data_IF_122502455996
#
_entry.id   IF_122502455996
#
_cell.length_a   1.000
_cell.length_b   1.000
_cell.length_c   1.000
_cell.angle_alpha   90.00
_cell.angle_beta   90.00
_cell.angle_gamma   90.00
#
_symmetry.space_group_name_H-M   'P 1'
#
loop_
_entity.id
_entity.type
_entity.pdbx_description
1 polymer ?
#
# COMPACT_ATOMS: atom_id res chain seq x y z
N UNK A 1 -21.17 17.93 -18.50
CA UNK A 1 -19.63 17.39 -18.15
C UNK A 1 -19.88 16.02 -19.10
N UNK A 2 -18.83 15.34 -19.71
CA UNK A 2 -19.20 14.45 -20.16
C UNK A 2 -19.39 13.12 -19.60
N UNK A 3 -19.94 12.02 -19.84
CA UNK A 3 -20.91 11.25 -19.39
C UNK A 3 -20.28 10.34 -17.93
N UNK A 4 -18.63 10.10 -18.36
CA UNK A 4 -17.16 9.72 -18.04
C UNK A 4 -17.25 10.01 -16.60
N UNK A 5 -17.38 11.32 -16.08
CA UNK A 5 -17.00 11.93 -14.79
C UNK A 5 -18.00 11.54 -13.77
N UNK A 6 -19.57 11.70 -14.40
CA UNK A 6 -20.51 11.00 -13.25
C UNK A 6 -20.50 9.51 -13.35
N UNK A 7 -19.88 8.51 -13.94
CA UNK A 7 -19.42 7.21 -13.66
C UNK A 7 -18.35 7.15 -12.76
N UNK A 8 -17.43 8.02 -12.37
CA UNK A 8 -16.68 8.14 -11.32
C UNK A 8 -16.90 8.61 -9.97
N UNK A 9 -18.16 9.50 -10.16
CA UNK A 9 -18.80 10.00 -8.87
C UNK A 9 -19.47 9.02 -8.47
N UNK A 10 -20.34 7.71 -9.10
CA UNK A 10 -20.43 6.41 -8.39
C UNK A 10 -20.23 5.57 -8.15
N UNK A 11 -18.58 5.72 -7.92
CA UNK A 11 -17.53 4.59 -8.04
C UNK A 11 -16.40 4.86 -6.61
N UNK A 12 -17.02 6.33 -6.49
CA UNK A 12 -16.47 7.15 -5.24
C UNK A 12 -16.33 6.07 -3.94
N UNK A 13 -17.77 6.19 -3.69
CA UNK A 13 -18.08 5.21 -2.52
C UNK A 13 -17.25 3.86 -2.51
N UNK A 14 -17.46 2.91 -3.69
CA UNK A 14 -16.85 1.63 -3.34
C UNK A 14 -15.42 2.10 -3.18
N UNK A 15 -14.11 2.78 -4.04
CA UNK A 15 -13.09 3.02 -3.48
C UNK A 15 -13.02 3.49 -2.07
N UNK A 16 -14.02 4.33 -1.36
CA UNK A 16 -14.21 4.83 0.27
C UNK A 16 -14.16 3.34 0.96
N UNK A 17 -15.06 2.52 0.97
CA UNK A 17 -15.10 1.23 1.38
C UNK A 17 -14.25 -0.08 1.42
N UNK A 18 -13.53 -0.05 0.20
CA UNK A 18 -12.20 -0.62 0.09
C UNK A 18 -10.96 0.01 0.77
N UNK A 19 -11.03 1.69 0.93
CA UNK A 19 -10.02 2.04 1.82
C UNK A 19 -10.46 2.02 2.90
N UNK A 20 -11.47 1.92 3.71
CA UNK A 20 -11.94 1.67 5.12
C UNK A 20 -11.77 0.03 5.74
N UNK A 21 -12.05 -0.80 4.70
CA UNK A 21 -11.85 -1.99 5.14
C UNK A 21 -10.11 -2.26 5.05
N UNK A 22 -9.62 -1.84 3.97
CA UNK A 22 -7.76 -2.17 3.96
C UNK A 22 -7.32 -1.15 5.27
N UNK A 23 -7.79 -0.64 5.64
CA UNK A 23 -7.08 0.55 6.47
C UNK A 23 -7.47 -0.21 8.04
N UNK A 24 -8.70 -0.66 8.21
CA UNK A 24 -9.39 -1.67 9.39
C UNK A 24 -8.45 -3.14 9.41
N UNK A 25 -8.10 -3.99 7.97
CA UNK A 25 -7.16 -5.12 8.52
C UNK A 25 -5.77 -4.49 8.73
N UNK A 26 -5.07 -3.06 8.05
CA UNK A 26 -3.63 -2.61 8.59
C UNK A 26 -3.71 -2.50 10.20
N UNK A 27 -4.92 -1.75 10.73
CA UNK A 27 -5.18 -1.76 12.64
C UNK A 27 -5.12 -2.82 13.07
N UNK A 28 -6.17 -4.32 12.36
CA UNK A 28 -5.97 -5.05 13.20
C UNK A 28 -4.19 -6.10 13.22
N UNK A 29 -3.74 -6.12 11.92
CA UNK A 29 -2.31 -6.40 11.65
C UNK A 29 -1.81 -5.35 12.69
N UNK A 30 -1.51 -4.53 12.80
CA UNK A 30 -0.36 -4.06 13.90
C UNK A 30 -1.13 -3.86 15.05
N UNK A 31 -2.05 -4.41 15.87
CA UNK A 31 -2.29 -4.95 17.34
C UNK A 31 -1.78 -6.02 16.97
N UNK A 32 -2.00 -7.17 16.36
CA UNK A 32 -1.37 -8.29 16.54
C UNK A 32 -0.18 -8.57 15.83
N UNK A 33 0.04 -7.71 15.76
CA UNK A 33 1.83 -7.63 15.59
C UNK A 33 2.62 -7.35 16.97
N UNK A 34 1.71 -6.02 17.49
CA UNK A 34 2.36 -5.75 19.27
C UNK A 34 2.08 -6.54 19.96
N UNK A 35 1.26 -7.53 20.25
CA UNK A 35 0.72 -8.67 21.19
C UNK A 35 1.78 -9.63 20.78
N UNK A 36 1.96 -10.44 19.57
CA UNK A 36 2.74 -11.37 19.48
C UNK A 36 4.34 -10.71 20.03
N UNK A 37 4.64 -9.75 19.47
CA UNK A 37 6.05 -9.08 19.54
C UNK A 37 6.35 -8.80 21.59
N UNK A 38 4.91 -8.44 21.99
CA UNK A 38 5.35 -8.32 23.21
C UNK A 38 5.61 -9.78 24.21
N UNK A 39 4.99 -10.91 23.53
CA UNK A 39 4.89 -12.12 24.15
C UNK A 39 6.23 -12.57 24.03
N UNK A 40 6.75 -12.68 22.69
CA UNK A 40 8.01 -12.82 22.75
C UNK A 40 9.06 -12.28 23.44
N UNK A 41 9.20 -10.94 22.88
CA UNK A 41 10.15 -10.08 24.29
C UNK A 41 9.32 -10.42 26.02
N UNK A 42 8.46 -10.56 26.36
CA UNK A 42 8.03 -11.14 27.66
C UNK A 42 8.67 -12.71 27.60
N UNK A 43 8.82 -13.58 26.59
CA UNK A 43 9.34 -14.77 27.11
C UNK A 43 11.12 -14.72 26.77
N UNK A 44 11.48 -13.58 26.59
CA UNK A 44 13.37 -13.56 26.51
C UNK A 44 13.93 -13.70 27.65
N UNK A 45 12.78 -12.44 28.21
CA UNK A 45 13.45 -12.10 30.13
C UNK A 45 12.69 -12.50 31.16
N UNK A 46 11.88 -13.01 30.83
CA UNK A 46 11.32 -14.31 31.95
C UNK A 46 11.30 -15.09 32.01
N UNK A 47 11.88 -16.14 33.00
CA UNK A 47 12.28 -17.49 32.78
C UNK A 47 10.77 -18.38 32.94
N UNK A 48 10.10 -17.82 33.22
CA UNK A 48 8.91 -18.92 33.60
C UNK A 48 8.25 -18.84 32.49
N UNK A 49 8.54 -18.06 31.28
CA UNK A 49 8.30 -18.36 29.88
C UNK A 49 8.59 -18.37 28.68
N UNK A 50 8.54 -19.54 28.25
CA UNK A 50 9.59 -19.69 26.56
C UNK A 50 8.62 -19.23 25.88
N UNK A 51 9.61 -17.97 25.21
CA UNK A 51 8.78 -17.67 23.73
C UNK A 51 8.42 -18.77 22.59
N UNK A 52 7.21 -18.74 21.71
CA UNK A 52 7.66 -19.47 20.73
C UNK A 52 8.43 -19.74 20.00
N UNK A 53 8.87 -20.53 19.24
CA UNK A 53 9.96 -20.53 18.37
C UNK A 53 9.38 -20.10 16.53
N UNK A 54 7.81 -20.10 16.92
CA UNK A 54 7.73 -19.54 15.51
C UNK A 54 7.06 -18.16 15.58
N UNK A 55 7.24 -17.41 16.66
CA UNK A 55 6.89 -16.05 16.63
C UNK A 55 7.75 -14.98 15.93
N UNK A 56 8.72 -15.11 15.47
CA UNK A 56 9.74 -14.55 14.79
C UNK A 56 9.22 -14.16 13.59
N UNK A 57 8.96 -15.40 12.98
CA UNK A 57 8.55 -15.78 11.28
C UNK A 57 7.53 -14.90 11.12
N UNK A 58 6.56 -15.26 12.29
CA UNK A 58 5.15 -14.64 12.13
C UNK A 58 5.25 -13.34 11.90
N UNK A 59 5.91 -12.40 12.87
CA UNK A 59 5.72 -11.21 13.11
C UNK A 59 6.85 -10.33 11.84
N UNK A 60 7.64 -11.29 11.58
CA UNK A 60 8.45 -10.56 10.16
C UNK A 60 6.81 -10.80 8.40
N UNK A 61 5.98 -12.10 8.79
CA UNK A 61 5.07 -11.84 7.52
C UNK A 61 3.78 -10.39 7.97
N UNK A 62 3.77 -10.67 9.31
CA UNK A 62 2.82 -9.55 9.28
C UNK A 62 2.97 -7.84 9.41
N UNK A 63 4.45 -7.52 9.25
CA UNK A 63 5.17 -6.36 9.53
C UNK A 63 5.74 -6.41 7.82
N UNK A 64 5.43 -7.28 7.34
CA UNK A 64 5.53 -7.44 5.21
C UNK A 64 4.03 -7.11 4.54
N UNK A 65 3.04 -7.48 5.42
CA UNK A 65 1.71 -7.27 5.45
C UNK A 65 1.45 -5.78 5.45
N UNK A 66 1.44 -5.50 6.18
CA UNK A 66 1.68 -4.04 6.86
C UNK A 66 1.91 -2.92 5.95
N UNK A 67 3.64 -3.14 5.74
CA UNK A 67 3.93 -2.62 5.05
C UNK A 67 3.53 -2.10 3.23
N UNK A 68 3.22 -2.90 2.84
CA UNK A 68 2.54 -3.36 1.77
C UNK A 68 1.57 -2.62 1.57
N UNK A 69 0.66 -3.34 2.67
CA UNK A 69 -1.02 -2.58 2.46
C UNK A 69 -1.12 -1.04 2.54
N UNK A 70 -0.11 -0.16 3.56
CA UNK A 70 0.45 1.13 4.12
C UNK A 70 0.60 1.56 2.97
N UNK A 71 1.35 0.88 2.07
CA UNK A 71 2.32 1.92 1.01
C UNK A 71 0.89 2.08 0.30
N UNK A 72 0.01 0.75 -0.56
CA UNK A 72 -1.21 1.40 -0.69
C UNK A 72 -1.56 2.54 -0.65
N UNK A 73 -2.31 2.54 1.13
CA UNK A 73 -3.56 3.33 1.49
C UNK A 73 -2.86 4.51 1.69
N UNK A 74 -1.55 5.24 1.27
CA UNK A 74 -0.27 6.23 1.20
C UNK A 74 -0.65 6.55 -0.12
N UNK A 75 -0.36 5.90 -1.40
CA UNK A 75 -0.85 7.07 -2.22
C UNK A 75 -2.65 7.47 -2.16
N UNK A 76 -3.37 6.57 -1.90
CA UNK A 76 -4.87 7.31 -2.12
C UNK A 76 -4.78 8.58 -0.84
N UNK A 77 -3.84 8.59 -0.26
CA UNK A 77 -4.21 9.92 0.58
C UNK A 77 -2.80 11.27 -0.09
N UNK A 78 -2.64 10.72 -1.34
CA UNK A 78 -1.63 11.46 -1.57
C UNK A 78 -0.85 11.73 -0.52
N UNK A 79 0.01 11.21 0.05
CA UNK A 79 0.95 11.31 1.36
C UNK A 79 2.15 10.95 0.16
N UNK A 80 2.56 10.38 -0.69
CA UNK A 80 3.50 10.26 -1.15
C UNK A 80 4.17 11.23 -1.68
N UNK A 81 5.41 11.44 -0.73
CA UNK A 81 6.02 12.53 -0.38
C UNK A 81 6.80 13.44 -1.64
N UNK A 82 5.81 14.25 -1.73
CA UNK A 82 5.47 15.59 -2.26
C UNK A 82 6.71 16.56 -1.29
N UNK A 83 7.16 17.34 -1.44
CA UNK A 83 8.75 18.12 -1.21
C UNK A 83 8.07 19.56 -1.13
N UNK A 84 6.64 19.76 -0.43
CA UNK A 84 6.11 21.24 -0.19
C UNK A 84 7.29 21.65 0.32
N UNK A 85 8.25 21.71 0.71
CA UNK A 85 9.71 22.86 0.54
C UNK A 85 9.60 23.66 -0.72
N UNK A 86 9.38 23.17 -1.89
CA UNK A 86 9.89 23.78 -2.80
C UNK A 86 8.67 24.24 -3.72
N UNK A 87 7.36 23.92 -3.23
CA UNK A 87 6.08 24.20 -4.02
C UNK A 87 5.90 26.01 -3.79
N UNK A 88 6.59 26.56 -2.92
CA UNK A 88 6.89 28.01 -2.67
C UNK A 88 7.90 28.87 -4.17
N UNK A 89 8.49 27.98 -4.47
CA UNK A 89 9.26 28.28 -5.64
C UNK A 89 9.14 27.83 -6.81
N UNK A 90 8.36 26.98 -7.03
CA UNK A 90 8.55 26.08 -8.26
C UNK A 90 7.19 26.84 -8.81
N UNK A 91 6.93 27.39 -10.19
CA UNK A 91 5.56 27.29 -11.37
C UNK A 91 4.78 26.57 -11.32
N UNK A 92 3.42 26.78 -10.74
CA UNK A 92 2.45 26.12 -10.65
C UNK A 92 2.44 24.91 -12.21
N UNK A 93 2.69 24.88 -13.43
CA UNK A 93 3.20 24.24 -14.45
C UNK A 93 3.94 23.18 -14.20
N UNK A 94 4.82 23.84 -13.72
CA UNK A 94 6.48 22.44 -13.54
C UNK A 94 6.03 21.46 -11.74
N UNK A 95 4.91 21.94 -11.31
CA UNK A 95 4.44 21.12 -9.87
C UNK A 95 3.35 20.17 -10.63
N UNK A 96 2.39 20.47 -11.76
CA UNK A 96 1.98 20.04 -12.48
C UNK A 96 2.44 18.43 -13.11
N UNK A 97 3.78 18.92 -13.38
CA UNK A 97 4.18 17.93 -14.49
C UNK A 97 5.19 17.21 -13.68
N UNK A 98 5.73 17.42 -12.23
CA UNK A 98 5.97 16.86 -11.31
C UNK A 98 5.54 15.58 -10.93
N UNK A 99 3.98 16.22 -10.51
CA UNK A 99 3.09 15.13 -9.96
C UNK A 99 2.42 13.85 -11.03
N UNK A 100 2.13 14.38 -12.36
CA UNK A 100 2.26 13.57 -13.43
C UNK A 100 3.36 12.32 -13.44
N UNK A 101 4.46 13.11 -13.32
CA UNK A 101 5.92 12.18 -13.46
C UNK A 101 5.63 11.33 -12.41
N UNK A 102 5.12 11.27 -10.97
CA UNK A 102 4.99 10.55 -9.79
C UNK A 102 4.32 9.15 -9.77
N UNK A 103 3.27 10.28 -10.26
CA UNK A 103 2.06 9.03 -11.06
C UNK A 103 2.19 8.02 -11.54
N UNK A 104 2.99 8.59 -13.02
CA UNK A 104 3.66 7.17 -13.49
C UNK A 104 4.49 6.33 -13.03
N UNK A 105 5.31 7.08 -12.42
CA UNK A 105 6.11 5.99 -11.36
C UNK A 105 5.61 5.06 -10.53
N UNK A 106 4.69 5.33 -9.67
CA UNK A 106 3.96 4.83 -9.04
C UNK A 106 3.32 3.79 -9.68
N UNK A 107 2.65 4.08 -10.72
CA UNK A 107 1.85 3.04 -11.60
C UNK A 107 2.74 2.24 -12.37
N UNK A 108 3.68 2.99 -12.61
CA UNK A 108 4.90 1.42 -12.62
C UNK A 108 5.48 0.44 -12.21
N UNK A 109 5.20 1.05 -10.76
CA UNK A 109 5.90 0.36 -9.98
C UNK A 109 4.58 -0.50 -9.61
N UNK A 110 3.67 -0.37 -9.28
CA UNK A 110 2.33 -1.29 -9.23
C UNK A 110 2.16 -2.44 -10.13
N UNK A 111 2.69 -2.12 -11.38
CA UNK A 111 2.60 -3.15 -12.56
C UNK A 111 3.35 -4.01 -12.25
N UNK A 112 5.23 -3.47 -12.09
CA UNK A 112 6.42 -4.63 -11.25
C UNK A 112 6.08 -5.20 -10.20
N UNK A 113 5.57 -4.84 -9.34
CA UNK A 113 5.61 -5.64 -8.03
C UNK A 113 3.83 -6.66 -8.57
N UNK A 114 2.89 -6.36 -9.11
CA UNK A 114 1.80 -7.04 -9.66
C UNK A 114 2.43 -8.24 -10.54
N UNK A 115 3.44 -7.90 -11.19
CA UNK A 115 3.93 -9.27 -12.33
C UNK A 115 5.17 -10.04 -11.38
N UNK A 116 6.09 -9.62 -10.90
CA UNK A 116 6.99 -9.70 -10.11
C UNK A 116 6.34 -10.37 -9.19
N UNK A 117 5.45 -10.06 -8.24
CA UNK A 117 4.74 -11.08 -7.20
C UNK A 117 4.12 -11.99 -7.55
N UNK A 118 3.57 -11.99 -8.58
CA UNK A 118 2.91 -13.05 -9.32
C UNK A 118 3.67 -14.09 -9.71
N UNK A 119 4.73 -14.11 -9.99
CA UNK A 119 5.77 -15.10 -10.44
C UNK A 119 6.15 -15.38 -9.07
N UNK A 120 6.57 -15.06 -8.45
CA UNK A 120 7.05 -15.33 -6.80
C UNK A 120 6.10 -16.25 -6.32
N UNK A 121 4.57 -15.68 -6.00
CA UNK A 121 3.90 -16.53 -5.56
C UNK A 121 3.19 -17.68 -6.45
N UNK A 122 3.54 -17.89 -7.87
CA UNK A 122 3.22 -18.95 -8.53
C UNK A 122 3.43 -20.47 -8.09
N UNK A 123 2.80 -21.14 -8.50
CA UNK A 123 2.78 -22.76 -7.89
C UNK A 123 4.16 -23.33 -8.78
N UNK A 124 4.40 -22.95 -9.81
CA UNK A 124 5.42 -23.50 -10.75
C UNK A 124 6.84 -22.72 -10.11
N UNK A 125 6.68 -21.06 -8.99
CA UNK A 125 7.93 -21.23 -8.74
C UNK A 125 8.88 -21.40 -7.64
N UNK A 126 9.97 -21.14 -7.78
CA UNK A 126 11.41 -22.03 -6.91
C UNK A 126 10.35 -21.85 -5.01
N UNK A 127 9.80 -20.64 -5.01
CA UNK A 127 9.24 -20.38 -3.72
C UNK A 127 8.43 -21.43 -3.17
N UNK A 128 7.26 -21.23 -4.03
CA UNK A 128 6.24 -22.50 -3.75
C UNK A 128 6.43 -23.76 -3.40
N UNK A 129 7.43 -24.32 -4.12
CA UNK A 129 7.94 -25.82 -4.31
C UNK A 129 9.44 -25.97 -2.95
N UNK A 130 10.20 -24.77 -3.05
CA UNK A 130 11.31 -25.05 -1.71
C UNK A 130 11.40 -24.26 -0.66
N UNK A 131 10.69 -23.37 -0.52
CA UNK A 131 10.79 -21.91 0.73
C UNK A 131 9.69 -22.43 1.27
N UNK A 132 10.26 -22.82 2.83
CA UNK A 132 9.37 -23.21 3.60
C UNK A 132 9.67 -22.52 5.07
N UNK A 133 8.36 -21.98 5.98
CA UNK A 133 9.09 -21.18 7.27
C UNK A 133 10.11 -22.61 7.95
N UNK A 134 11.50 -21.77 8.86
CA UNK A 134 11.91 -22.93 9.87
C UNK A 134 11.41 -23.22 10.51
N UNK A 135 10.61 -22.69 11.47
CA UNK A 135 9.90 -23.20 12.85
C UNK A 135 8.56 -23.32 12.30
N UNK A 136 8.00 -23.49 10.83
CA UNK A 136 6.74 -23.94 10.64
C UNK A 136 6.65 -24.96 9.59
N UNK A 137 7.35 -26.08 9.03
CA UNK A 137 7.95 -26.92 7.81
C UNK A 137 6.50 -26.92 7.55
N UNK A 138 5.16 -27.13 7.81
CA UNK A 138 3.96 -27.54 7.18
C UNK A 138 3.41 -26.35 6.40
N UNK A 139 4.10 -24.86 6.45
CA UNK A 139 3.56 -23.64 5.55
C UNK A 139 4.79 -23.34 5.35
N UNK A 140 4.16 -22.75 3.66
CA UNK A 140 4.94 -22.62 2.73
C UNK A 140 5.41 -21.01 3.21
N UNK A 141 6.45 -20.31 2.59
CA UNK A 141 6.71 -19.00 2.78
C UNK A 141 6.16 -18.33 1.97
N UNK A 142 5.28 -18.79 0.81
CA UNK A 142 4.51 -18.26 -0.31
C UNK A 142 3.77 -17.29 0.88
N UNK A 143 2.94 -17.28 1.67
CA UNK A 143 2.28 -16.68 2.59
C UNK A 143 2.83 -15.24 3.02
N UNK A 144 3.92 -15.12 2.85
CA UNK A 144 4.85 -14.16 3.35
C UNK A 144 5.06 -13.53 2.06
N UNK A 145 4.89 -14.19 0.62
CA UNK A 145 4.95 -12.70 -0.32
C UNK A 145 3.42 -12.50 -1.01
N UNK A 146 2.62 -13.23 -0.42
CA UNK A 146 1.78 -13.41 -0.87
C UNK A 146 0.87 -11.65 -0.71
N UNK A 147 1.43 -10.30 -0.23
CA UNK A 147 1.15 -9.43 -0.32
C UNK A 147 1.39 -8.47 -1.01
N UNK A 148 2.75 -8.86 -1.72
CA UNK A 148 3.16 -8.19 -2.87
C UNK A 148 2.00 -8.14 -3.89
N UNK A 149 1.83 -9.25 -4.45
CA UNK A 149 1.02 -9.09 -5.87
C UNK A 149 -0.43 -8.31 -5.82
N UNK A 150 -0.59 -8.89 -4.15
CA UNK A 150 -2.20 -7.80 -3.73
C UNK A 150 -2.31 -6.32 -3.47
N UNK A 151 -0.70 -5.89 -3.12
CA UNK A 151 -0.79 -4.93 -2.74
C UNK A 151 -0.06 -3.79 -4.42
N UNK A 152 0.18 -4.64 -5.38
CA UNK A 152 0.13 -4.34 -7.01
C UNK A 152 -0.79 -3.91 -7.45
N UNK A 153 -2.07 -4.75 -7.22
CA UNK A 153 -3.20 -4.56 -7.54
C UNK A 153 -3.88 -3.13 -7.19
N UNK A 154 -3.76 -3.23 -5.40
CA UNK A 154 -4.24 -1.79 -4.90
C UNK A 154 -3.66 -0.58 -5.42
N UNK A 155 -2.01 -0.89 -5.54
CA UNK A 155 -1.80 0.84 -6.06
C UNK A 155 -2.17 1.02 -7.54
N UNK A 156 -2.26 -0.15 -8.60
CA UNK A 156 -2.74 0.38 -9.76
C UNK A 156 -4.53 0.82 -9.23
N UNK A 157 -5.19 0.25 -9.28
CA UNK A 157 -6.50 0.69 -8.57
C UNK A 157 -6.41 2.22 -8.06
N UNK A 158 -5.76 2.06 -6.97
CA UNK A 158 -5.69 3.88 -6.33
C UNK A 158 -5.09 4.69 -7.13
N UNK A 159 -4.22 4.18 -7.75
CA UNK A 159 -2.95 5.21 -9.04
C UNK A 159 -4.02 5.50 -10.34
N UNK A 160 -4.89 4.56 -10.64
CA UNK A 160 -6.20 5.10 -11.72
C UNK A 160 -6.87 5.89 -11.28
N UNK A 161 -7.18 6.01 -9.99
CA UNK A 161 -7.37 7.12 -9.68
C UNK A 161 -7.41 8.51 -9.68
N UNK A 162 -6.17 8.25 -8.88
CA UNK A 162 -5.37 9.61 -8.57
C UNK A 162 -5.04 10.44 -9.55
N UNK A 163 -4.82 10.00 -11.26
CA UNK A 163 -4.43 10.02 -12.13
C UNK A 163 -5.80 10.98 -12.91
N UNK A 164 -6.64 10.09 -12.93
CA UNK A 164 -7.83 10.44 -13.53
C UNK A 164 -8.57 11.96 -12.69
N UNK A 165 -8.04 11.66 -11.40
CA UNK A 165 -8.35 12.94 -10.34
C UNK A 165 -7.43 14.44 -11.63
N UNK A 166 -6.12 14.47 -11.77
CA UNK A 166 -4.92 15.09 -11.95
C UNK A 166 -5.15 15.51 -13.34
N UNK A 167 -5.46 14.82 -14.22
CA UNK A 167 -6.23 14.97 -15.64
C UNK A 167 -7.53 15.84 -15.73
N UNK A 168 -8.92 15.62 -14.46
CA UNK A 168 -9.73 16.32 -14.07
C UNK A 168 -9.51 18.04 -13.97
N UNK A 169 -8.42 17.87 -12.97
CA UNK A 169 -7.95 18.87 -12.40
C UNK A 169 -7.26 20.05 -13.87
N UNK A 170 -6.31 19.27 -14.91
CA UNK A 170 -6.10 20.11 -15.93
C UNK A 170 -6.65 20.61 -16.91
N UNK A 171 -8.17 19.45 -17.19
CA UNK A 171 -9.04 20.02 -18.32
C UNK A 171 -10.11 21.13 -18.07
N UNK A 172 -10.38 21.03 -16.81
CA UNK A 172 -11.39 21.55 -15.74
C UNK A 172 -10.13 22.82 -14.69
N UNK A 173 -9.33 23.84 -14.83
CA UNK A 173 -9.20 24.31 -13.88
C UNK A 173 -9.93 25.03 -13.17
N UNK A 174 -10.14 24.86 -11.28
CA UNK A 174 -10.86 25.53 -11.04
C UNK A 174 -10.60 26.85 -10.41
N UNK A 175 -10.74 27.85 -11.50
CA UNK A 175 -10.79 29.28 -10.95
C UNK A 175 -11.52 29.39 -9.84
N UNK A 176 -10.70 29.60 -8.75
CA UNK A 176 -11.33 30.06 -7.25
C UNK A 176 -10.82 29.48 -6.06
N UNK A 177 -9.58 28.66 -6.19
CA UNK A 177 -9.72 27.97 -4.77
C UNK A 177 -8.46 28.58 -4.13
N UNK A 178 -7.93 29.76 -4.19
CA UNK A 178 -7.00 30.83 -3.93
C UNK A 178 -7.46 31.72 -2.64
N UNK A 179 -8.58 31.59 -1.82
CA UNK A 179 -8.88 32.22 -1.20
C UNK A 179 -9.51 32.03 0.36
N UNK A 180 -8.89 30.64 0.83
CA UNK A 180 -8.95 30.38 2.49
C UNK A 180 -8.13 29.68 2.81
N UNK A 181 -6.73 30.42 2.56
CA UNK A 181 -5.47 29.95 3.71
C UNK A 181 -4.66 31.40 3.77
N UNK A 182 -5.30 32.25 5.08
CA UNK A 182 -5.01 33.42 5.41
C UNK A 182 -5.50 33.37 6.64
#
# INVERSE_FOLDING_TARGET
>A
MPAFFQTLEKIKPVYDWAYKIMLLICKLLLITDIIITSVTVAGRYFPFFTAPHWSEEIILTLMVYMAVLSATLAIRKRSHIRMTAFDKYLPQKVLTVMDLLADVAVLVLGVVLLVEGAKVVSPTGNIAKFAKYSSLPKLSQIWMYMPVPVAGIGMIIFELEQVFLHIEELIAPKDGAQKEVR
#
